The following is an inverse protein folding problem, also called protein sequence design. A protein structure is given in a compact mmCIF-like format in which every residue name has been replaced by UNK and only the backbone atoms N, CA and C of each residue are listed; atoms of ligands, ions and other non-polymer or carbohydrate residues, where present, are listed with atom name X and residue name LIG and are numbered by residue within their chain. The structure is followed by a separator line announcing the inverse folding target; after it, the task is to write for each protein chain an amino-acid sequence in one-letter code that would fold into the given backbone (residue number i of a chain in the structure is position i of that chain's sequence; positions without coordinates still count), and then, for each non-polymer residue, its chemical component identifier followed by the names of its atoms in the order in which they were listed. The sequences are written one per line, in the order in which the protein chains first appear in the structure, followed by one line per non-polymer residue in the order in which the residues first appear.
data_IF_696719602658
#
_entry.id   IF_696719602658
#
_cell.length_a   1.000
_cell.length_b   1.000
_cell.length_c   1.000
_cell.angle_alpha   90.00
_cell.angle_beta   90.00
_cell.angle_gamma   90.00
#
_symmetry.space_group_name_H-M   'P 1'
#
loop_
_entity.id
_entity.type
_entity.pdbx_description
1 polymer ?
#
# COMPACT_ATOMS: atom_id res chain seq x y z
N UNK A 1 2.11 21.63 20.84
CA UNK A 1 1.53 20.50 19.99
C UNK A 1 2.82 19.55 20.81
N UNK A 2 3.84 19.37 21.52
CA UNK A 2 4.89 18.69 21.52
C UNK A 2 4.69 17.84 23.23
N UNK A 3 3.98 18.39 24.08
CA UNK A 3 3.77 17.91 25.54
C UNK A 3 2.47 16.78 25.47
N UNK A 4 1.60 17.14 24.19
CA UNK A 4 0.93 15.84 24.37
C UNK A 4 1.15 14.10 23.48
N UNK A 5 2.36 14.83 23.02
CA UNK A 5 2.76 13.27 22.02
C UNK A 5 3.97 12.86 23.78
N UNK A 6 4.87 13.80 24.37
CA UNK A 6 5.01 13.37 25.07
C UNK A 6 4.43 12.78 26.29
N UNK A 7 3.09 13.20 26.96
CA UNK A 7 2.17 12.90 27.49
C UNK A 7 1.99 11.29 27.25
N UNK A 8 1.23 10.94 25.99
CA UNK A 8 1.03 9.93 25.36
C UNK A 8 2.37 8.84 25.21
N UNK A 9 3.58 9.05 25.10
CA UNK A 9 4.33 8.19 25.16
C UNK A 9 4.47 7.58 26.77
N UNK A 10 4.60 8.52 27.57
CA UNK A 10 4.62 8.04 28.84
C UNK A 10 3.65 7.36 29.06
N UNK A 11 2.31 7.53 28.96
CA UNK A 11 1.23 6.60 29.11
C UNK A 11 1.58 4.95 28.86
N UNK A 12 2.07 5.27 27.55
CA UNK A 12 2.24 3.91 27.10
C UNK A 12 3.17 2.65 27.46
N UNK A 13 3.98 3.84 28.16
CA UNK A 13 4.84 2.98 28.71
C UNK A 13 4.78 2.65 30.69
N UNK A 14 3.52 2.83 30.81
CA UNK A 14 3.20 2.80 32.07
C UNK A 14 3.49 0.93 32.35
N UNK A 15 2.41 0.34 31.25
CA UNK A 15 1.82 -1.00 31.62
C UNK A 15 3.47 -2.11 31.37
N UNK A 16 3.85 -1.21 30.63
CA UNK A 16 5.79 -2.03 30.56
C UNK A 16 6.47 -1.96 31.60
N UNK A 17 6.81 -1.12 32.87
CA UNK A 17 6.87 -0.55 33.64
C UNK A 17 6.36 -1.56 34.83
N UNK A 18 5.12 -1.55 34.93
CA UNK A 18 4.51 -2.09 36.21
C UNK A 18 4.59 -3.49 35.94
N UNK A 19 4.66 -4.27 34.69
CA UNK A 19 4.78 -5.82 34.44
C UNK A 19 6.16 -5.90 34.86
N UNK A 20 7.20 -5.30 34.13
CA UNK A 20 8.50 -5.25 35.20
C UNK A 20 9.05 -5.81 36.41
N UNK A 21 8.00 -4.61 36.81
CA UNK A 21 8.15 -4.62 38.45
C UNK A 21 7.66 -5.74 39.02
N UNK A 22 6.20 -6.13 38.70
CA UNK A 22 5.68 -7.15 39.24
C UNK A 22 6.39 -8.70 38.82
N UNK A 23 7.03 -8.94 37.34
CA UNK A 23 7.88 -9.99 37.56
C UNK A 23 9.28 -9.89 38.56
N UNK A 24 10.36 -8.90 38.56
CA UNK A 24 11.51 -8.38 39.93
C UNK A 24 10.68 -8.93 41.16
N UNK A 25 9.28 -8.56 41.66
CA UNK A 25 8.84 -8.85 42.93
C UNK A 25 8.32 -10.43 43.04
N UNK A 26 8.14 -10.83 41.86
CA UNK A 26 7.51 -12.35 41.99
C UNK A 26 8.96 -13.49 42.26
N UNK A 27 9.90 -12.99 41.28
CA UNK A 27 10.92 -13.56 40.99
C UNK A 27 11.89 -13.22 42.35
N UNK A 28 12.08 -12.56 43.44
CA UNK A 28 12.63 -11.87 44.92
C UNK A 28 11.29 -12.65 46.06
N UNK A 29 10.04 -12.57 45.64
CA UNK A 29 9.44 -13.54 46.70
C UNK A 29 9.51 -15.19 46.32
N UNK A 30 9.19 -15.80 44.95
CA UNK A 30 9.99 -17.03 45.24
C UNK A 30 10.81 -17.71 45.24
N UNK A 31 12.24 -16.56 45.26
CA UNK A 31 13.56 -16.84 45.96
C UNK A 31 13.38 -17.13 47.24
N UNK A 32 12.84 -16.09 47.71
CA UNK A 32 12.79 -16.10 49.48
C UNK A 32 12.01 -16.81 49.98
N UNK A 33 10.68 -17.19 49.41
CA UNK A 33 10.14 -18.53 49.74
C UNK A 33 10.67 -19.65 49.69
N UNK A 34 11.29 -20.16 48.74
CA UNK A 34 12.07 -21.60 48.17
C UNK A 34 13.11 -22.30 49.57
N UNK A 35 14.20 -21.00 49.82
CA UNK A 35 14.89 -20.47 50.89
C UNK A 35 14.48 -21.30 51.93
N UNK A 36 13.35 -20.57 52.23
CA UNK A 36 12.76 -20.76 53.81
C UNK A 36 11.79 -21.91 54.19
N UNK A 37 11.36 -22.44 53.19
CA UNK A 37 10.12 -23.39 53.61
C UNK A 37 10.52 -24.59 52.47
N UNK A 38 10.62 -25.69 52.33
CA UNK A 38 10.93 -26.79 51.49
C UNK A 38 9.89 -27.08 51.38
N UNK A 39 8.23 -26.71 52.18
CA UNK A 39 6.71 -27.71 51.31
C UNK A 39 6.71 -26.56 50.64
N UNK A 40 6.97 -25.43 50.64
CA UNK A 40 6.69 -24.56 48.77
C UNK A 40 7.45 -25.04 47.81
N UNK A 41 8.72 -25.91 48.16
CA UNK A 41 9.18 -26.60 47.17
C UNK A 41 8.24 -26.87 46.36
N UNK A 42 7.96 -28.28 47.08
CA UNK A 42 6.81 -29.30 46.68
C UNK A 42 5.67 -28.87 46.01
N UNK A 43 4.80 -27.77 46.72
CA UNK A 43 3.81 -26.70 46.35
C UNK A 43 4.30 -26.34 45.07
N UNK A 44 5.35 -25.63 44.36
CA UNK A 44 6.02 -24.83 42.95
C UNK A 44 5.45 -26.00 42.40
N UNK A 45 6.45 -27.53 42.29
CA UNK A 45 6.32 -28.72 41.81
C UNK A 45 4.85 -29.38 41.24
N UNK A 46 4.37 -29.50 42.21
CA UNK A 46 2.77 -29.90 41.87
C UNK A 46 1.55 -28.75 41.10
N UNK A 47 1.69 -27.67 41.33
CA UNK A 47 1.54 -26.88 40.24
C UNK A 47 1.83 -26.46 39.42
N UNK A 48 3.21 -26.83 38.69
CA UNK A 48 3.13 -26.51 37.49
C UNK A 48 2.64 -27.90 36.04
N UNK A 49 1.97 -29.07 36.19
CA UNK A 49 1.14 -29.33 35.05
C UNK A 49 0.12 -28.68 34.99
N UNK A 50 -0.51 -27.61 35.92
CA UNK A 50 -1.72 -26.86 35.63
C UNK A 50 -0.97 -25.37 34.88
N UNK A 51 0.50 -24.85 35.62
CA UNK A 51 0.14 -23.63 34.74
C UNK A 51 0.81 -23.80 33.49
N UNK A 52 1.96 -25.38 33.82
CA UNK A 52 1.74 -25.49 32.11
C UNK A 52 0.53 -26.13 30.73
N UNK A 53 -0.36 -26.49 31.66
CA UNK A 53 -1.59 -26.56 30.41
C UNK A 53 -2.35 -25.58 30.65
N UNK A 54 -2.61 -24.47 31.45
CA UNK A 54 -2.74 -22.90 31.31
C UNK A 54 -2.12 -22.42 30.07
N UNK A 55 -0.69 -22.30 30.02
CA UNK A 55 0.44 -22.17 29.35
C UNK A 55 0.39 -22.47 27.50
N UNK A 56 -0.18 -24.10 27.51
CA UNK A 56 -0.31 -24.34 26.46
C UNK A 56 -1.70 -24.23 25.66
N UNK A 57 -2.99 -23.89 26.34
CA UNK A 57 -4.44 -23.47 25.92
C UNK A 57 -4.06 -21.72 25.75
N UNK A 58 -3.32 -20.88 25.98
CA UNK A 58 -3.07 -19.64 25.54
C UNK A 58 -2.37 -19.91 24.12
N UNK A 59 -1.19 -20.23 24.70
CA UNK A 59 -0.36 -20.42 22.92
C UNK A 59 -0.97 -21.30 21.66
N UNK A 60 -1.77 -22.30 21.85
CA UNK A 60 -3.10 -22.83 20.96
C UNK A 60 -3.95 -21.46 20.53
N UNK A 61 -4.21 -20.83 21.60
CA UNK A 61 -4.77 -19.34 20.69
C UNK A 61 -3.94 -18.20 19.92
N UNK A 62 -3.42 -18.31 20.28
CA UNK A 62 -2.37 -17.20 19.11
C UNK A 62 -2.22 -17.91 18.42
N UNK A 63 -1.57 -19.42 18.39
CA UNK A 63 -1.31 -19.71 17.16
C UNK A 63 -2.22 -19.82 15.86
N UNK A 64 -3.91 -20.72 16.74
CA UNK A 64 -4.64 -20.76 16.11
C UNK A 64 -5.21 -18.80 15.25
N UNK A 65 -5.10 -17.72 15.98
CA UNK A 65 -5.23 -16.80 15.28
C UNK A 65 -4.00 -16.33 14.31
N UNK A 66 -2.52 -16.73 14.61
CA UNK A 66 -1.60 -16.57 13.66
C UNK A 66 -1.75 -17.53 12.30
N UNK A 67 -1.93 -18.74 12.28
CA UNK A 67 -2.52 -19.50 10.83
C UNK A 67 -3.46 -18.90 10.59
N UNK A 68 -5.10 -18.37 11.28
CA UNK A 68 -5.85 -18.03 10.41
C UNK A 68 -5.21 -16.55 9.40
N UNK A 69 -4.72 -15.65 10.41
CA UNK A 69 -4.06 -14.26 9.44
C UNK A 69 -3.08 -14.82 8.41
N UNK A 70 -2.20 -15.52 8.65
CA UNK A 70 -1.38 -16.06 7.54
C UNK A 70 -1.89 -16.83 6.32
N UNK A 71 -3.39 -17.56 6.81
CA UNK A 71 -4.01 -18.11 5.74
C UNK A 71 -4.71 -16.92 4.78
N UNK A 72 -5.17 -15.91 5.49
CA UNK A 72 -6.40 -15.13 4.82
C UNK A 72 -5.27 -13.94 4.13
N UNK A 73 -4.06 -13.83 4.37
CA UNK A 73 -3.01 -13.22 3.88
C UNK A 73 -2.56 -14.09 2.59
N UNK A 74 -2.90 -15.04 2.90
CA UNK A 74 -2.16 -15.90 1.49
C UNK A 74 -2.88 -15.71 0.31
N UNK A 75 -4.51 -15.93 0.86
CA UNK A 75 -5.55 -16.09 -0.03
C UNK A 75 -5.69 -14.55 -0.60
N UNK A 76 -5.83 -13.47 0.23
CA UNK A 76 -5.39 -11.64 -0.16
C UNK A 76 -4.03 -11.68 -1.45
N UNK A 77 -3.01 -12.45 -1.00
CA UNK A 77 -1.82 -12.08 -1.80
C UNK A 77 -2.35 -12.86 -3.30
N UNK A 78 -2.83 -14.17 -3.71
CA UNK A 78 -3.30 -14.84 -4.69
C UNK A 78 -4.45 -13.83 -5.59
N UNK A 79 -5.16 -13.09 -4.73
CA UNK A 79 -6.26 -12.59 -5.42
C UNK A 79 -5.89 -11.10 -6.02
N UNK A 80 -4.98 -10.68 -5.14
CA UNK A 80 -4.48 -9.58 -5.48
C UNK A 80 -3.44 -9.67 -6.43
N UNK A 81 -2.64 -10.05 -6.76
CA UNK A 81 -1.79 -10.85 -7.68
C UNK A 81 -2.44 -11.42 -8.99
N UNK A 82 -3.89 -11.59 -8.94
CA UNK A 82 -4.41 -12.02 -10.50
C UNK A 82 -5.27 -10.31 -10.61
N UNK A 83 -5.88 -9.92 -9.66
CA UNK A 83 -6.53 -8.44 -9.91
C UNK A 83 -5.09 -7.81 -10.42
N UNK A 84 -3.96 -7.29 -10.19
CA UNK A 84 -2.95 -7.09 -10.35
C UNK A 84 -2.90 -7.03 -11.95
N UNK A 85 -2.55 -8.63 -12.15
CA UNK A 85 -1.95 -8.91 -13.54
C UNK A 85 -3.36 -8.48 -14.71
N UNK A 86 -4.46 -8.42 -13.52
CA UNK A 86 -5.44 -7.96 -15.24
C UNK A 86 -5.35 -6.21 -15.40
N UNK A 87 -5.46 -5.50 -14.22
CA UNK A 87 -5.19 -4.14 -14.22
C UNK A 87 -4.19 -3.32 -14.49
N UNK A 88 -3.33 -4.46 -15.16
CA UNK A 88 -1.43 -4.01 -15.65
C UNK A 88 -1.81 -4.61 -17.10
N UNK A 89 -2.49 -5.40 -17.69
CA UNK A 89 -3.42 -5.45 -19.16
C UNK A 89 -4.32 -4.69 -19.33
N UNK A 90 -5.21 -3.95 -18.68
CA UNK A 90 -6.42 -2.52 -18.98
C UNK A 90 -5.49 -1.48 -18.94
N UNK A 91 -3.93 -1.30 -18.01
CA UNK A 91 -3.18 0.09 -18.89
C UNK A 91 -2.51 -0.15 -19.48
N UNK A 92 -2.18 -1.32 -19.89
CA UNK A 92 -1.27 -1.53 -21.35
C UNK A 92 -2.29 -0.98 -22.57
N UNK A 93 -3.29 -1.59 -22.33
CA UNK A 93 -4.30 -1.47 -23.67
C UNK A 93 -4.68 0.37 -23.68
N UNK A 94 -4.68 0.88 -22.21
CA UNK A 94 -4.87 2.42 -22.44
C UNK A 94 -3.77 2.97 -23.17
N UNK A 95 -2.25 2.49 -22.42
CA UNK A 95 -1.14 3.29 -22.96
C UNK A 95 -1.00 2.94 -24.73
N UNK A 96 -1.48 1.61 -25.49
CA UNK A 96 -1.96 1.51 -26.56
C UNK A 96 -2.55 2.60 -27.44
N UNK A 97 -4.06 3.02 -26.79
CA UNK A 97 -5.24 3.77 -27.30
C UNK A 97 -4.73 4.83 -27.08
N UNK A 98 -3.46 5.48 -26.05
CA UNK A 98 -2.60 6.80 -26.44
C UNK A 98 -1.85 6.73 -27.11
N UNK A 99 -1.08 5.77 -27.60
CA UNK A 99 -0.24 5.58 -28.52
C UNK A 99 -0.81 6.36 -29.70
N UNK A 100 -1.58 5.51 -29.94
CA UNK A 100 -2.66 5.73 -31.32
C UNK A 100 -2.68 7.35 -31.33
N UNK A 101 -3.61 7.55 -30.52
CA UNK A 101 -4.28 9.27 -31.07
C UNK A 101 -3.28 9.77 -30.85
N UNK A 102 -2.17 9.89 -29.88
CA UNK A 102 -0.81 10.60 -30.19
C UNK A 102 0.08 10.72 -31.26
N UNK A 103 -0.30 9.73 -32.35
CA UNK A 103 0.00 9.61 -33.67
C UNK A 103 -0.95 9.34 -34.61
N UNK A 104 -2.05 9.72 -33.79
CA UNK A 104 -3.11 10.16 -35.13
C UNK A 104 -3.36 11.65 -35.37
N UNK A 105 -3.96 11.97 -36.70
CA UNK A 105 -4.62 13.56 -36.91
C UNK A 105 -5.63 14.33 -36.09
N UNK A 106 -5.81 14.01 -34.62
CA UNK A 106 -6.34 14.11 -34.32
C UNK A 106 -6.30 15.76 -33.62
N UNK A 107 -5.00 16.21 -33.58
CA UNK A 107 -4.07 17.52 -33.31
C UNK A 107 -4.19 18.75 -34.41
N UNK A 108 -4.22 19.65 -33.74
CA UNK A 108 -3.56 21.15 -34.76
C UNK A 108 -2.40 20.49 -35.83
N UNK A 109 -2.13 20.70 -36.91
CA UNK A 109 -1.13 20.77 -37.27
C UNK A 109 0.31 21.52 -36.65
N UNK A 110 1.22 21.28 -35.91
CA UNK A 110 2.53 21.43 -35.57
C UNK A 110 2.58 21.00 -33.95
N UNK A 111 1.40 20.99 -33.47
CA UNK A 111 1.74 20.37 -31.95
C UNK A 111 2.51 19.32 -31.67
N UNK A 112 2.73 18.62 -32.44
CA UNK A 112 3.67 17.58 -32.02
C UNK A 112 4.91 17.95 -32.65
N UNK A 113 5.07 18.65 -33.33
CA UNK A 113 6.72 19.46 -33.42
C UNK A 113 7.01 20.27 -32.41
N UNK A 114 6.51 20.98 -32.05
CA UNK A 114 6.64 22.16 -30.92
C UNK A 114 6.53 21.04 -29.64
N UNK A 115 5.77 19.97 -29.30
CA UNK A 115 6.20 19.33 -28.18
C UNK A 115 7.76 18.43 -28.21
N UNK A 116 7.63 17.88 -29.21
CA UNK A 116 8.19 16.40 -29.50
C UNK A 116 9.89 16.94 -30.32
N UNK A 117 9.97 18.13 -30.30
CA UNK A 117 11.45 18.74 -31.46
C UNK A 117 11.78 20.04 -30.30
N UNK A 118 10.77 20.98 -30.05
CA UNK A 118 11.14 22.28 -29.87
C UNK A 118 11.78 22.14 -27.90
N UNK A 119 10.45 21.22 -27.55
CA UNK A 119 10.47 21.15 -26.17
C UNK A 119 10.70 19.78 -25.72
N UNK A 120 11.88 19.51 -26.58
CA UNK A 120 12.34 17.89 -26.19
C UNK A 120 12.87 17.62 -24.96
N UNK A 121 11.95 16.89 -24.36
CA UNK A 121 11.99 15.63 -22.86
C UNK A 121 11.37 16.46 -22.16
N UNK A 122 10.99 17.65 -22.07
CA UNK A 122 9.23 18.04 -20.92
C UNK A 122 8.76 17.18 -21.31
N UNK A 123 8.14 16.74 -19.86
CA UNK A 123 7.33 16.20 -19.37
C UNK A 123 6.15 17.27 -18.82
N UNK A 124 5.07 16.44 -18.39
CA UNK A 124 3.88 16.76 -17.99
C UNK A 124 3.96 17.21 -16.27
N UNK A 125 4.96 16.04 -15.66
CA UNK A 125 5.02 16.32 -14.22
C UNK A 125 5.82 17.65 -14.20
N UNK A 126 6.83 17.89 -14.88
CA UNK A 126 7.55 19.44 -14.71
C UNK A 126 6.80 20.41 -14.80
N UNK A 127 5.91 20.31 -16.07
CA UNK A 127 4.99 21.39 -16.15
C UNK A 127 3.98 21.62 -14.96
N UNK A 128 3.46 20.81 -14.18
CA UNK A 128 2.53 20.66 -12.95
C UNK A 128 3.33 21.21 -11.70
N UNK A 129 4.78 21.02 -12.08
CA UNK A 129 5.49 21.14 -10.98
C UNK A 129 6.30 22.30 -10.98
N UNK A 130 5.85 23.22 -11.44
CA UNK A 130 7.14 24.45 -12.19
C UNK A 130 7.17 25.50 -11.17
N UNK A 131 5.89 25.51 -10.16
CA UNK A 131 6.46 26.23 -9.14
C UNK A 131 7.28 25.77 -7.90
N UNK A 132 7.94 24.20 -8.31
CA UNK A 132 9.17 23.86 -7.48
C UNK A 132 10.27 24.86 -7.37
N UNK A 133 10.43 25.21 -9.11
CA UNK A 133 11.41 25.90 -9.87
C UNK A 133 13.15 25.16 -10.12
N UNK A 134 12.25 23.73 -10.15
CA UNK A 134 13.20 22.90 -10.76
C UNK A 134 13.25 22.62 -12.47
N UNK A 135 12.44 23.12 -13.01
CA UNK A 135 12.64 22.64 -14.46
C UNK A 135 12.46 24.04 -15.27
N UNK A 136 13.82 25.02 -15.77
CA UNK A 136 13.93 26.00 -16.94
C UNK A 136 12.71 25.63 -17.67
N UNK A 137 13.22 24.40 -18.62
CA UNK A 137 12.49 24.15 -19.46
C UNK A 137 10.97 24.20 -19.68
N UNK A 138 10.11 23.91 -18.35
CA UNK A 138 8.54 24.40 -18.22
C UNK A 138 8.46 25.95 -17.49
N UNK A 139 9.14 26.35 -17.13
CA UNK A 139 9.18 27.63 -16.97
C UNK A 139 9.06 28.67 -18.83
N UNK A 140 9.92 28.15 -19.16
CA UNK A 140 10.16 28.53 -21.06
C UNK A 140 8.69 28.20 -21.76
N UNK A 141 8.19 26.82 -21.47
CA UNK A 141 6.78 26.29 -21.68
C UNK A 141 5.81 27.50 -21.51
N UNK A 142 5.54 27.55 -20.17
CA UNK A 142 4.87 27.89 -19.86
C UNK A 142 4.53 29.51 -20.69
N UNK A 143 5.54 30.32 -20.04
CA UNK A 143 5.67 31.58 -21.10
C UNK A 143 5.72 31.69 -22.52
N UNK A 144 5.92 31.19 -23.01
CA UNK A 144 5.54 31.09 -24.85
C UNK A 144 4.06 31.10 -24.63
N UNK A 145 4.22 32.25 -25.90
CA UNK A 145 2.51 32.39 -26.19
C UNK A 145 1.70 31.20 -26.40
N UNK A 146 0.90 30.64 -25.96
CA UNK A 146 -0.33 29.30 -26.17
C UNK A 146 -0.41 29.33 -27.67
N UNK A 147 0.52 29.04 -28.91
CA UNK A 147 -0.23 28.92 -29.93
C UNK A 147 -1.33 27.64 -30.35
N UNK A 148 -1.32 26.96 -29.64
CA UNK A 148 -2.02 25.64 -29.87
C UNK A 148 -3.61 25.69 -29.23
N UNK A 149 -3.89 26.71 -28.51
CA UNK A 149 -5.37 26.83 -27.63
C UNK A 149 -5.32 25.73 -26.33
N UNK A 150 -4.36 25.65 -25.36
CA UNK A 150 -3.69 24.52 -24.49
C UNK A 150 -3.97 23.27 -25.03
N UNK A 151 -4.58 22.55 -26.15
CA UNK A 151 -4.30 21.52 -26.64
C UNK A 151 -2.94 20.73 -26.32
N UNK A 152 -1.24 21.93 -26.16
CA UNK A 152 -0.22 21.71 -26.34
C UNK A 152 0.01 20.44 -24.47
N UNK A 153 -1.11 20.96 -23.39
CA UNK A 153 -1.13 20.27 -22.61
C UNK A 153 -1.60 19.43 -22.30
N UNK A 154 -3.07 18.87 -22.78
CA UNK A 154 -3.20 17.64 -23.08
C UNK A 154 -2.07 16.61 -23.79
N UNK A 155 -1.89 17.07 -25.00
CA UNK A 155 -0.63 16.26 -25.67
C UNK A 155 0.24 15.78 -24.40
N UNK A 156 0.91 16.45 -23.73
CA UNK A 156 1.82 16.35 -22.64
C UNK A 156 1.58 15.71 -21.67
N UNK A 157 -0.02 15.69 -20.85
CA UNK A 157 -0.60 14.72 -20.47
C UNK A 157 -0.48 13.27 -21.03
N UNK A 158 -1.29 13.16 -21.92
CA UNK A 158 -1.46 11.70 -22.43
C UNK A 158 0.21 11.21 -22.85
N UNK A 159 1.17 11.66 -22.96
CA UNK A 159 2.76 11.55 -23.50
C UNK A 159 3.29 11.01 -22.32
N UNK A 160 2.72 11.41 -20.92
CA UNK A 160 3.21 10.70 -19.82
C UNK A 160 2.52 10.05 -19.41
N UNK A 161 1.58 9.51 -19.86
CA UNK A 161 0.64 7.92 -19.37
C UNK A 161 1.68 6.86 -20.02
N UNK A 162 2.75 7.13 -20.93
CA UNK A 162 3.31 6.05 -21.74
C UNK A 162 4.83 6.62 -21.25
N UNK A 163 5.18 6.83 -19.94
CA UNK A 163 6.13 7.12 -19.54
C UNK A 163 6.46 5.86 -18.29
N UNK A 164 7.55 4.85 -17.64
CA UNK A 164 7.83 4.32 -17.10
C UNK A 164 8.00 4.85 -15.38
N UNK A 165 9.00 5.84 -15.42
CA UNK A 165 9.69 6.44 -14.82
C UNK A 165 9.60 7.76 -14.51
N UNK A 166 9.35 8.22 -13.37
CA UNK A 166 8.80 9.78 -13.39
C UNK A 166 9.77 10.60 -13.74
N UNK A 167 10.94 9.95 -13.88
CA UNK A 167 12.29 11.01 -14.15
C UNK A 167 12.69 11.16 -15.98
N UNK A 168 11.94 9.65 -16.86
CA UNK A 168 12.04 9.23 -17.69
C UNK A 168 11.75 10.43 -18.72
N UNK A 169 13.04 11.15 -19.70
CA UNK A 169 12.92 12.09 -20.46
C UNK A 169 12.34 12.05 -22.06
N UNK A 170 12.01 10.52 -21.85
CA UNK A 170 11.93 10.21 -23.71
C UNK A 170 11.17 8.99 -23.33
N UNK A 171 9.93 8.62 -24.09
CA UNK A 171 9.31 7.38 -23.98
C UNK A 171 10.16 6.48 -24.85
N UNK A 172 10.46 5.11 -24.02
CA UNK A 172 11.57 4.19 -24.59
C UNK A 172 10.46 3.49 -24.86
N UNK A 173 10.28 3.09 -26.51
CA UNK A 173 9.51 2.66 -27.63
C UNK A 173 10.34 1.09 -27.18
N UNK A 174 9.46 -0.27 -26.09
CA UNK A 174 9.70 -1.42 -25.95
C UNK A 174 8.79 -1.96 -26.84
N UNK A 175 9.33 -2.92 -27.65
CA UNK A 175 8.43 -4.26 -28.06
C UNK A 175 7.38 -4.60 -27.07
N UNK A 176 7.67 -4.77 -25.81
CA UNK A 176 7.10 -5.29 -24.80
C UNK A 176 6.27 -4.38 -23.85
N UNK A 177 5.15 -3.86 -23.72
CA UNK A 177 4.41 -3.73 -22.91
C UNK A 177 5.09 -3.75 -21.61
N UNK A 178 4.86 -2.79 -20.35
CA UNK A 178 5.34 -3.54 -18.90
C UNK A 178 4.58 -4.54 -18.49
N UNK A 179 5.05 -5.70 -17.58
CA UNK A 179 4.30 -6.67 -16.54
C UNK A 179 4.11 -6.09 -15.28
N UNK A 180 5.08 -4.94 -15.15
CA UNK A 180 4.81 -4.54 -13.80
C UNK A 180 5.23 -2.76 -13.80
N UNK A 181 4.31 -1.84 -12.88
CA UNK A 181 4.31 -0.92 -13.01
C UNK A 181 5.08 -0.28 -11.60
N UNK A 182 6.20 0.33 -11.49
CA UNK A 182 6.68 0.97 -10.40
C UNK A 182 5.99 2.11 -9.55
N UNK A 183 5.83 1.68 -8.08
CA UNK A 183 5.04 3.14 -7.20
C UNK A 183 5.28 4.28 -7.89
N UNK A 184 5.76 4.82 -7.65
CA UNK A 184 6.65 6.49 -8.36
C UNK A 184 5.63 6.44 -9.52
N UNK A 185 5.88 6.11 -10.50
CA UNK A 185 4.77 6.65 -11.62
C UNK A 185 3.46 6.45 -11.43
N UNK A 186 2.79 5.73 -10.79
CA UNK A 186 1.56 5.22 -10.57
C UNK A 186 1.54 6.77 -9.70
N UNK A 187 1.96 6.73 -8.67
CA UNK A 187 2.13 7.86 -7.71
C UNK A 187 2.11 8.88 -8.04
N UNK A 188 2.94 9.32 -9.76
CA UNK A 188 2.65 10.78 -10.23
C UNK A 188 1.62 10.76 -11.57
N UNK A 189 1.32 9.85 -11.78
CA UNK A 189 -0.01 9.57 -12.39
C UNK A 189 -1.27 10.26 -11.66
N UNK A 190 -1.66 9.52 -10.03
CA UNK A 190 -2.47 10.12 -9.70
C UNK A 190 -2.70 11.41 -8.98
N UNK A 191 -1.29 11.48 -8.75
CA UNK A 191 -0.51 13.16 -7.77
C UNK A 191 -1.15 14.13 -8.77
N UNK A 192 -0.91 14.15 -10.46
CA UNK A 192 -1.53 15.00 -11.37
C UNK A 192 -2.98 14.75 -12.00
N UNK A 193 -3.59 13.86 -11.73
CA UNK A 193 -4.59 13.44 -12.72
C UNK A 193 -4.19 12.91 -13.66
N UNK A 194 -3.49 12.29 -13.95
CA UNK A 194 -3.23 11.92 -15.56
C UNK A 194 -4.25 11.04 -15.80
N UNK A 195 -4.55 11.41 -17.25
CA UNK A 195 -5.76 10.58 -18.09
C UNK A 195 -7.20 12.01 -17.89
N UNK A 196 -7.09 12.58 -16.92
CA UNK A 196 -8.39 13.29 -16.32
C UNK A 196 -8.07 14.45 -18.25
N UNK A 197 -7.63 15.03 -18.59
CA UNK A 197 -7.51 15.74 -19.50
C UNK A 197 -8.47 15.33 -20.94
N UNK A 198 -8.64 13.63 -20.99
CA UNK A 198 -9.43 13.55 -22.13
C UNK A 198 -10.97 13.71 -21.56
N UNK A 199 -11.48 13.20 -20.22
CA UNK A 199 -12.59 13.88 -20.12
C UNK A 199 -12.88 15.79 -19.74
N UNK A 200 -12.02 16.65 -19.24
CA UNK A 200 -11.63 17.47 -19.70
C UNK A 200 -11.95 18.31 -20.78
N UNK A 201 -11.27 17.71 -21.82
CA UNK A 201 -11.23 18.59 -23.02
C UNK A 201 -12.31 17.78 -23.94
N UNK A 202 -12.72 16.86 -24.07
CA UNK A 202 -14.05 16.05 -24.91
C UNK A 202 -15.06 15.81 -24.29
N UNK A 203 -15.13 16.12 -22.30
CA UNK A 203 -16.65 16.46 -21.90
C UNK A 203 -16.91 17.43 -21.06
N UNK A 204 -15.89 18.75 -20.39
CA UNK A 204 -16.68 19.14 -19.29
C UNK A 204 -16.29 20.74 -20.34
N UNK A 205 -15.22 20.65 -21.33
CA UNK A 205 -14.71 22.01 -22.08
C UNK A 205 -15.04 21.81 -23.34
N UNK A 206 -15.47 20.32 -24.07
CA UNK A 206 -15.35 20.45 -25.64
C UNK A 206 -16.17 21.29 -26.57
N UNK A 207 -17.53 22.02 -26.23
CA UNK A 207 -17.48 23.54 -26.43
C UNK A 207 -15.82 24.46 -27.19
N UNK A 208 -15.76 24.66 -26.53
CA UNK A 208 -14.55 25.81 -26.18
C UNK A 208 -13.80 25.04 -27.16
N UNK A 209 -13.35 24.08 -27.88
CA UNK A 209 -12.01 22.58 -28.27
C UNK A 209 -12.38 21.90 -29.33
N UNK A 210 -13.61 22.39 -29.99
CA UNK A 210 -14.28 21.46 -30.88
C UNK A 210 -13.32 22.12 -32.24
N UNK A 211 -13.03 22.97 -32.44
CA UNK A 211 -12.47 23.75 -33.28
C UNK A 211 -11.13 23.37 -33.36
N UNK A 212 -9.94 22.62 -32.61
CA UNK A 212 -9.30 22.14 -32.46
C UNK A 212 -8.88 20.95 -32.50
N UNK A 213 -9.43 20.06 -32.30
CA UNK A 213 -9.60 18.96 -32.25
C UNK A 213 -10.59 18.08 -33.66
N UNK A 214 -9.45 17.52 -34.24
CA UNK A 214 -10.17 16.68 -35.61
C UNK A 214 -10.88 15.26 -35.26
N UNK A 215 -11.32 14.62 -34.56
CA UNK A 215 -12.06 13.30 -34.58
C UNK A 215 -12.06 12.61 -35.61
N UNK A 216 -12.51 13.72 -36.73
CA UNK A 216 -12.58 12.70 -37.71
C UNK A 216 -11.73 12.00 -38.85
N UNK A 217 -10.94 13.36 -38.63
CA UNK A 217 -9.37 13.01 -39.11
C UNK A 217 -8.44 11.69 -38.32
N UNK A 218 -9.24 11.01 -37.81
CA UNK A 218 -8.75 9.67 -37.41
C UNK A 218 -8.94 8.57 -38.15
N UNK A 219 -8.14 7.54 -38.81
CA UNK A 219 -8.28 6.97 -39.56
C UNK A 219 -9.26 6.30 -39.14
N UNK A 220 -10.52 5.36 -39.84
CA UNK A 220 -11.38 4.33 -38.94
C UNK A 220 -11.03 3.16 -38.47
N UNK A 221 -9.83 2.55 -39.43
CA UNK A 221 -8.96 1.47 -38.70
C UNK A 221 -8.30 1.78 -37.51
N UNK A 222 -8.05 2.92 -37.08
CA UNK A 222 -7.38 3.08 -35.61
C UNK A 222 -8.42 3.69 -35.29
N UNK A 223 -10.00 4.09 -35.59
CA UNK A 223 -10.89 4.17 -34.29
C UNK A 223 -11.56 2.68 -33.97
N UNK A 224 -11.43 2.15 -34.75
CA UNK A 224 -12.08 0.43 -34.92
C UNK A 224 -11.37 -0.23 -33.67
N UNK A 225 -9.82 -0.51 -33.91
CA UNK A 225 -9.29 -0.48 -32.98
C UNK A 225 -8.73 -0.33 -31.63
N UNK A 226 -8.86 1.02 -31.16
CA UNK A 226 -9.25 1.76 -30.10
C UNK A 226 -10.60 1.39 -29.74
N UNK A 227 -11.81 1.34 -29.89
CA UNK A 227 -12.97 0.61 -29.50
C UNK A 227 -12.83 -1.28 -29.44
N UNK A 228 -12.11 -1.43 -29.46
CA UNK A 228 -11.61 -3.22 -29.50
C UNK A 228 -10.80 -3.09 -28.32
N UNK A 229 -10.24 -2.33 -28.23
CA UNK A 229 -9.35 -2.10 -27.36
C UNK A 229 -9.69 -1.61 -25.70
N UNK A 230 -10.87 -0.80 -26.11
CA UNK A 230 -11.65 -0.25 -24.55
C UNK A 230 -12.71 -1.41 -24.58
N UNK A 231 -13.20 -2.33 -25.27
CA UNK A 231 -14.27 -2.90 -24.75
C UNK A 231 -13.25 -4.14 -24.23
N UNK A 232 -12.37 -4.62 -24.67
CA UNK A 232 -11.37 -5.45 -23.74
C UNK A 232 -10.59 -5.02 -22.57
N UNK A 233 -11.04 -2.91 -22.35
CA UNK A 233 -10.43 -2.80 -20.78
C UNK A 233 -11.52 -2.96 -20.11
N UNK A 234 -12.88 -2.34 -20.37
CA UNK A 234 -13.99 -3.14 -19.48
C UNK A 234 -15.64 -2.53 -20.37
N UNK A 235 -15.86 -4.09 -21.04
CA UNK A 235 -16.73 -4.38 -22.03
C UNK A 235 -18.13 -3.59 -21.43
N UNK A 236 -18.77 -3.47 -20.35
CA UNK A 236 -20.01 -2.82 -19.24
C UNK A 236 -19.74 -1.49 -19.76
N UNK A 237 -18.51 -0.37 -20.04
CA UNK A 237 -18.62 0.14 -19.88
C UNK A 237 -18.17 1.12 -21.43
N UNK A 238 -17.73 0.23 -22.32
CA UNK A 238 -17.54 0.54 -23.81
C UNK A 238 -17.92 -0.50 -24.50
N UNK A 239 -19.72 -1.16 -24.05
CA UNK A 239 -20.05 -1.54 -25.13
C UNK A 239 -21.24 -0.43 -25.63
N UNK A 240 -21.27 -0.67 -27.07
CA UNK A 240 -22.07 -0.17 -28.08
C UNK A 240 -21.67 1.07 -28.32
N UNK A 241 -20.61 2.09 -27.80
CA UNK A 241 -19.88 3.06 -27.65
C UNK A 241 -19.08 2.99 -29.24
N UNK A 242 -19.28 4.38 -29.94
CA UNK A 242 -18.92 4.86 -31.21
C UNK A 242 -17.77 5.71 -30.68
N UNK A 243 -16.63 5.85 -31.87
CA UNK A 243 -15.38 6.61 -31.26
C UNK A 243 -16.14 7.93 -31.59
N UNK A 244 -15.85 8.69 -30.53
CA UNK A 244 -16.60 10.52 -30.71
C UNK A 244 -15.94 10.66 -29.37
N UNK A 245 -16.09 12.06 -28.93
CA UNK A 245 -15.85 12.95 -27.77
C UNK A 245 -16.37 12.07 -26.77
N UNK A 246 -17.66 11.65 -26.26
CA UNK A 246 -18.51 11.53 -25.69
C UNK A 246 -17.24 9.97 -25.12
N UNK A 247 -17.14 9.26 -26.04
CA UNK A 247 -16.31 7.81 -25.87
C UNK A 247 -14.61 8.82 -25.12
N UNK A 248 -14.51 9.09 -25.63
CA UNK A 248 -12.87 10.00 -25.38
C UNK A 248 -12.96 10.24 -23.77
N UNK A 249 -14.30 11.23 -23.60
CA UNK A 249 -14.31 11.81 -22.37
C UNK A 249 -14.69 10.50 -21.28
N UNK A 250 -15.39 9.67 -21.63
CA UNK A 250 -15.65 8.33 -21.11
C UNK A 250 -14.47 7.85 -20.73
N UNK A 251 -13.18 7.46 -21.66
CA UNK A 251 -12.42 6.78 -21.73
C UNK A 251 -11.69 7.59 -20.51
N UNK A 252 -11.49 9.11 -20.42
CA UNK A 252 -10.18 9.58 -19.45
C UNK A 252 -11.21 9.45 -18.19
N UNK A 253 -12.17 9.70 -17.95
CA UNK A 253 -12.84 9.39 -16.55
C UNK A 253 -12.51 7.98 -16.17
N UNK A 254 -12.81 6.84 -16.82
CA UNK A 254 -12.43 5.35 -16.25
C UNK A 254 -10.90 5.19 -16.35
N UNK A 255 -10.05 6.07 -16.78
CA UNK A 255 -8.62 5.73 -16.23
C UNK A 255 -8.58 6.53 -14.80
N UNK A 256 -9.38 7.74 -15.06
CA UNK A 256 -8.67 8.62 -13.78
C UNK A 256 -8.83 7.85 -12.41
N UNK A 257 -10.71 7.17 -12.58
CA UNK A 257 -11.29 7.02 -11.30
C UNK A 257 -11.16 5.38 -11.30
N UNK A 258 -10.87 4.70 -11.93
CA UNK A 258 -10.89 3.36 -11.58
C UNK A 258 -9.39 2.57 -12.08
N UNK A 259 -8.94 2.98 -13.17
CA UNK A 259 -7.84 2.31 -13.90
C UNK A 259 -6.52 2.52 -12.91
N UNK A 260 -5.58 3.93 -12.89
CA UNK A 260 -4.98 4.40 -11.82
C UNK A 260 -5.08 4.07 -10.52
N UNK A 261 -5.86 4.60 -9.53
CA UNK A 261 -5.94 4.41 -8.09
C UNK A 261 -6.28 2.52 -7.95
N UNK A 262 -7.01 1.84 -8.76
CA UNK A 262 -6.94 0.44 -8.40
C UNK A 262 -5.88 0.04 -8.41
N UNK A 263 -4.46 -0.14 -9.26
CA UNK A 263 -3.54 -0.06 -9.58
C UNK A 263 -2.46 0.40 -8.25
N UNK A 264 -2.65 1.38 -8.41
CA UNK A 264 -1.69 2.45 -7.64
C UNK A 264 -2.11 1.55 -5.54
N UNK A 265 -3.53 1.37 -5.73
CA UNK A 265 -3.58 0.25 -4.23
C UNK A 265 -3.39 -0.65 -3.62
N UNK A 266 -3.79 -1.54 -5.00
CA UNK A 266 -2.52 -3.08 -5.08
C UNK A 266 -1.44 -2.89 -4.91
N UNK A 267 -0.90 -2.51 -6.10
CA UNK A 267 0.81 -2.18 -5.74
C UNK A 267 1.37 -1.53 -3.97
N UNK A 268 0.70 -0.68 -3.98
CA UNK A 268 1.11 -0.42 -2.39
C UNK A 268 0.88 -1.43 -1.14
N UNK A 269 0.01 -2.50 -1.34
CA UNK A 269 -0.42 -3.24 -0.66
C UNK A 269 0.58 -4.71 -0.78
N UNK A 270 1.02 -4.57 -2.15
CA UNK A 270 2.07 -5.34 -1.87
C UNK A 270 3.58 -5.31 -1.16
N UNK A 271 3.65 -3.95 -0.89
CA UNK A 271 4.87 -2.91 -0.45
C UNK A 271 4.80 -3.28 0.89
N UNK A 272 3.73 -3.08 1.17
CA UNK A 272 3.66 -3.46 2.66
C UNK A 272 4.08 -5.03 3.35
N UNK A 273 4.96 -5.06 3.66
CA UNK A 273 5.65 -6.46 4.41
C UNK A 273 4.63 -7.02 5.66
N UNK A 274 4.75 -8.06 6.30
CA UNK A 274 4.11 -8.49 7.40
C UNK A 274 3.95 -7.07 8.40
N UNK A 275 2.35 -6.98 9.01
CA UNK A 275 2.48 -5.72 10.17
C UNK A 275 3.00 -6.08 11.33
N UNK A 276 4.04 -5.12 11.53
CA UNK A 276 4.62 -5.37 12.71
C UNK A 276 4.02 -5.72 14.06
N UNK A 277 2.63 -6.04 13.95
CA UNK A 277 1.59 -6.52 14.73
C UNK A 277 1.62 -8.11 15.08
N UNK A 278 1.87 -8.86 13.66
CA UNK A 278 2.03 -10.21 13.57
C UNK A 278 3.45 -10.71 14.08
N UNK A 279 3.88 -10.53 14.13
CA UNK A 279 5.41 -10.35 14.42
C UNK A 279 5.82 -10.21 15.76
N UNK A 280 5.28 -9.35 16.65
CA UNK A 280 4.83 -8.85 18.25
C UNK A 280 3.97 -10.29 18.33
N UNK A 281 3.04 -10.65 17.74
CA UNK A 281 2.48 -11.89 17.75
C UNK A 281 3.27 -13.14 18.04
N UNK A 282 4.07 -13.45 16.81
CA UNK A 282 4.76 -14.47 16.77
C UNK A 282 5.62 -14.54 18.34
N UNK A 283 6.66 -13.05 18.03
CA UNK A 283 7.61 -13.30 19.36
C UNK A 283 6.95 -13.93 21.11
N UNK A 284 4.98 -13.07 21.27
CA UNK A 284 4.60 -13.48 22.36
C UNK A 284 4.67 -15.35 22.60
N UNK A 285 4.08 -15.84 21.39
CA UNK A 285 4.01 -17.24 20.84
C UNK A 285 4.88 -17.96 21.44
N UNK A 286 6.52 -17.50 20.55
CA UNK A 286 7.42 -17.93 20.77
C UNK A 286 7.86 -18.23 22.50
N UNK A 287 7.83 -16.80 22.81
CA UNK A 287 8.15 -16.57 24.79
C UNK A 287 7.23 -17.66 25.47
N UNK A 288 6.27 -17.72 25.29
CA UNK A 288 5.19 -18.95 26.10
C UNK A 288 5.27 -20.11 26.18
N UNK A 289 5.93 -20.43 24.38
CA UNK A 289 6.06 -21.64 24.68
C UNK A 289 7.65 -22.17 24.95
N UNK A 290 8.63 -21.27 24.93
CA UNK A 290 9.69 -21.44 25.35
C UNK A 290 9.75 -21.72 27.01
N UNK A 291 9.22 -20.47 28.03
CA UNK A 291 9.35 -19.93 28.89
C UNK A 291 8.41 -20.43 30.01
N UNK A 292 7.15 -20.77 28.97
CA UNK A 292 5.79 -21.42 29.62
C UNK A 292 5.57 -22.93 30.00
N UNK A 293 5.91 -23.53 28.79
CA UNK A 293 5.74 -25.11 28.55
C UNK A 293 7.10 -25.80 28.75
N UNK A 294 8.32 -25.23 28.09
CA UNK A 294 9.35 -25.89 27.96
C UNK A 294 10.49 -25.94 28.33
N UNK A 295 10.27 -24.84 29.33
CA UNK A 295 11.46 -24.87 30.98
C UNK A 295 10.94 -25.56 31.70
N UNK A 296 9.35 -25.57 32.08
CA UNK A 296 8.78 -26.00 33.19
C UNK A 296 8.75 -27.75 33.37
N UNK A 297 8.49 -27.75 31.83
CA UNK A 297 8.74 -29.59 31.59
C UNK A 297 10.34 -30.27 31.92
N UNK A 298 11.04 -29.15 31.37
CA UNK A 298 12.35 -29.91 31.14
C UNK A 298 12.75 -30.18 32.84
N UNK A 299 12.04 -28.67 33.33
CA UNK A 299 12.12 -28.71 35.02
C UNK A 299 12.18 -29.61 35.03
N UNK A 300 11.06 -30.06 35.46
CA UNK A 300 10.59 -31.46 36.33
C UNK A 300 11.24 -32.61 35.44
N UNK A 301 11.24 -32.96 34.40
CA UNK A 301 11.82 -34.47 34.00
C UNK A 301 13.57 -34.58 34.29
N UNK A 302 14.20 -33.08 34.38
CA UNK A 302 15.67 -33.55 34.87
C UNK A 302 15.44 -32.89 36.55
N UNK A 303 14.36 -32.88 36.90
CA UNK A 303 14.58 -32.17 38.36
C UNK A 303 15.54 -31.15 38.47
N UNK A 304 15.19 -30.25 38.12
CA UNK A 304 16.15 -28.91 38.19
C UNK A 304 15.87 -28.21 39.40
N UNK A 305 16.75 -27.08 40.08
CA UNK A 305 16.58 -26.31 40.75
C UNK A 305 15.11 -25.94 40.90
N UNK A 306 14.46 -25.53 41.97
CA UNK A 306 12.47 -24.94 42.05
C UNK A 306 12.78 -23.41 41.63
N UNK A 307 13.68 -22.64 41.75
CA UNK A 307 13.79 -21.40 41.44
C UNK A 307 13.80 -21.68 39.71
N UNK A 308 13.89 -22.11 39.21
CA UNK A 308 13.85 -22.12 37.33
C UNK A 308 12.07 -22.19 37.28
N UNK A 309 11.69 -22.81 38.03
CA UNK A 309 10.30 -22.62 37.91
C UNK A 309 9.43 -21.59 38.02
N UNK A 310 10.32 -20.94 39.12
CA UNK A 310 9.63 -19.62 40.05
C UNK A 310 9.88 -18.34 39.29
N UNK A 311 11.19 -18.02 38.02
CA UNK A 311 11.41 -17.64 37.62
C UNK A 311 10.46 -17.59 36.09
N UNK A 312 10.59 -18.87 35.75
CA UNK A 312 9.51 -19.36 34.36
C UNK A 312 8.02 -18.56 34.56
N UNK A 313 7.31 -19.09 35.93
CA UNK A 313 6.11 -18.54 36.38
C UNK A 313 5.96 -17.07 36.37
N UNK A 314 7.07 -16.31 36.84
CA UNK A 314 7.24 -14.92 37.32
C UNK A 314 7.21 -14.09 35.56
N UNK A 315 7.78 -14.79 34.94
CA UNK A 315 8.00 -14.11 33.00
C UNK A 315 6.32 -14.49 32.66
N UNK A 316 5.76 -15.40 32.65
CA UNK A 316 4.85 -15.49 31.96
C UNK A 316 3.35 -14.72 32.81
N UNK A 317 3.55 -14.94 33.90
CA UNK A 317 2.58 -13.80 34.79
C UNK A 317 2.81 -12.71 34.32
N UNK A 318 3.87 -12.17 34.38
CA UNK A 318 4.33 -10.49 34.00
C UNK A 318 3.87 -10.64 32.31
N UNK A 319 4.26 -11.33 31.89
CA UNK A 319 3.88 -11.13 30.22
C UNK A 319 2.24 -10.74 29.60
N UNK A 320 1.42 -11.96 30.46
CA UNK A 320 -0.01 -11.94 30.25
C UNK A 320 -0.24 -10.40 31.02
N UNK A 321 0.32 -9.94 32.01
CA UNK A 321 -0.34 -9.02 32.79
C UNK A 321 -0.01 -7.79 32.04
N UNK A 322 1.01 -7.47 31.32
CA UNK A 322 1.30 -6.72 30.52
C UNK A 322 0.54 -6.69 29.20
N UNK A 323 0.03 -7.83 28.29
CA UNK A 323 -0.60 -7.68 27.49
C UNK A 323 -1.55 -7.70 27.88
N UNK A 324 -2.99 -8.39 29.29
CA UNK A 324 -4.19 -7.45 29.63
C UNK A 324 -3.86 -6.09 29.76
N UNK A 325 -3.37 -5.31 30.66
CA UNK A 325 -2.95 -3.79 30.33
C UNK A 325 -2.42 -2.85 29.24
N UNK A 326 -1.90 -3.46 28.39
CA UNK A 326 -2.07 -2.48 27.26
C UNK A 326 -2.90 -2.94 26.74
N UNK A 327 -3.64 -4.09 26.39
CA UNK A 327 -5.60 -4.14 25.64
C UNK A 327 -6.45 -3.55 26.35
N UNK A 328 -6.55 -3.11 27.67
CA UNK A 328 -7.09 -2.42 28.52
C UNK A 328 -6.90 -0.62 27.64
N UNK A 329 -5.80 -0.20 27.86
CA UNK A 329 -5.31 0.87 27.71
C UNK A 329 -5.40 1.03 26.12
N UNK A 330 -5.66 0.68 25.24
CA UNK A 330 -5.67 0.38 23.99
C UNK A 330 -7.29 0.76 23.50
N UNK A 331 -8.58 -0.28 24.46
CA UNK A 331 -9.33 0.18 24.46
C UNK A 331 -10.42 1.62 24.66
N UNK A 332 -9.42 1.81 25.95
CA UNK A 332 -9.63 2.91 26.42
C UNK A 332 -9.53 4.45 26.05
N UNK A 333 -8.35 4.20 25.11
CA UNK A 333 -8.31 5.24 24.50
C UNK A 333 -8.63 5.60 23.12
N UNK A 334 -9.18 4.33 22.79
CA UNK A 334 -10.19 4.73 21.79
C UNK A 334 -11.35 5.01 21.83
N UNK A 335 -12.19 5.06 22.79
CA UNK A 335 -13.26 5.92 22.80
C UNK A 335 -13.08 6.85 23.11
N UNK A 336 -11.79 7.38 23.21
CA UNK A 336 -11.80 9.30 23.34
C UNK A 336 -11.22 10.06 21.90
N UNK A 337 -12.24 9.19 20.75
CA UNK A 337 -11.46 10.21 19.63
C UNK A 337 -13.14 10.24 18.71
#
# INVERSE_FOLDING_TARGET
MKNKALSKKVLSLIPLVLSGLLCFVLIYLFYQKIQKEEAFILLLKDIAPIFIGLSISVSAIVFGYLVFTLYTKHIDKISSSNDFASLVKKMNKVQSIIEILLDSNIWLPGIKEFIDKEFYGLTYFEVKEFYRGKSKLAIEFLQEKKSFNDTETLYLELKSLLLEDPKQKKIIKTNSLPEEYKVEILKKWQEHKCGSGLWYYFGYRFGDYKEVFDIEAVFERHQDKILVLANEIDSNVFEDSSFNEVFLSKLGEHINKQIIPQLLQIQNRKSNGMPNAIEILYILFAMIVLIGIIIPLITILLSLPAIVLGISYAIIISLLFYKSTWAVNYIFNKKVK
#
